data_IF_769206603754
#
_entry.id   IF_769206603754
#
_cell.length_a   1.000
_cell.length_b   1.000
_cell.length_c   1.000
_cell.angle_alpha   90.00
_cell.angle_beta   90.00
_cell.angle_gamma   90.00
#
_symmetry.space_group_name_H-M   'P 1'
#
loop_
_entity.id
_entity.type
_entity.pdbx_description
1 polymer ?
#
# COMPACT_ATOMS: atom_id res chain seq x y z
N UNK A 1 -22.04 28.48 21.50
CA UNK A 1 -20.48 28.47 22.28
C UNK A 1 -20.16 27.47 22.84
N UNK A 2 -19.09 26.49 22.44
CA UNK A 2 -19.10 25.27 23.04
C UNK A 2 -17.94 25.40 23.70
N UNK A 3 -17.72 24.76 24.98
CA UNK A 3 -17.22 25.16 26.32
C UNK A 3 -15.76 24.37 25.82
N UNK A 4 -14.73 25.40 26.29
CA UNK A 4 -13.12 25.00 26.81
C UNK A 4 -12.83 23.66 27.21
N UNK A 5 -13.70 22.96 28.08
CA UNK A 5 -13.67 21.64 28.47
C UNK A 5 -14.01 20.38 27.54
N UNK A 6 -14.49 20.89 26.49
CA UNK A 6 -14.80 19.88 25.33
C UNK A 6 -14.14 19.72 24.48
N UNK A 7 -13.51 21.05 24.07
CA UNK A 7 -12.01 20.95 22.68
C UNK A 7 -11.04 20.05 23.80
N UNK A 8 -10.88 20.38 24.89
CA UNK A 8 -9.55 19.38 24.90
C UNK A 8 -9.99 17.83 25.62
N UNK A 9 -11.37 17.58 25.56
CA UNK A 9 -11.34 16.03 26.14
C UNK A 9 -11.33 15.34 24.39
N UNK A 10 -12.10 16.65 23.64
CA UNK A 10 -12.25 16.36 21.97
C UNK A 10 -10.74 15.97 21.36
N UNK A 11 -10.06 16.89 21.80
CA UNK A 11 -8.04 16.42 21.34
C UNK A 11 -7.49 15.54 21.92
N UNK A 12 -7.49 14.81 23.65
CA UNK A 12 -7.33 13.90 23.96
C UNK A 12 -7.84 12.56 23.17
N UNK A 13 -9.37 12.52 23.02
CA UNK A 13 -9.22 11.15 22.39
C UNK A 13 -9.16 10.88 20.92
N UNK A 14 -9.16 12.41 20.09
CA UNK A 14 -8.08 12.39 18.74
C UNK A 14 -6.77 12.10 19.08
N UNK A 15 -6.20 11.69 20.15
CA UNK A 15 -4.62 11.77 20.22
C UNK A 15 -4.61 9.99 20.21
N UNK A 16 -5.54 9.82 21.08
CA UNK A 16 -5.67 7.51 21.08
C UNK A 16 -5.98 6.79 19.57
N UNK A 17 -6.66 7.49 18.74
CA UNK A 17 -7.34 6.54 17.54
C UNK A 17 -6.69 7.18 16.40
N UNK A 18 -5.72 8.37 16.46
CA UNK A 18 -4.75 9.00 14.81
C UNK A 18 -3.56 7.26 15.42
N UNK A 19 -3.44 6.52 16.00
CA UNK A 19 -2.59 5.47 16.29
C UNK A 19 -1.97 4.02 15.04
N UNK A 20 -3.07 4.60 13.95
CA UNK A 20 -3.23 3.72 12.80
C UNK A 20 -2.88 4.59 11.03
N UNK A 21 -1.75 3.03 11.10
CA UNK A 21 -1.91 3.24 9.64
C UNK A 21 -0.90 4.32 9.11
N UNK A 22 0.81 3.36 8.42
CA UNK A 22 1.14 4.58 7.45
C UNK A 22 1.95 3.52 6.69
N UNK A 23 2.17 3.64 5.14
CA UNK A 23 3.64 3.64 4.34
C UNK A 23 3.98 3.26 3.25
N UNK A 24 4.60 3.15 2.68
CA UNK A 24 4.99 3.20 0.79
C UNK A 24 6.27 2.21 0.13
N UNK A 25 6.63 1.96 -0.57
CA UNK A 25 7.56 1.77 -1.36
C UNK A 25 7.75 0.58 -2.86
N UNK A 26 8.64 1.22 -3.84
CA UNK A 26 9.18 0.65 -5.28
C UNK A 26 10.22 0.45 -6.01
N UNK A 27 11.19 -0.10 -5.73
CA UNK A 27 12.89 0.24 -6.19
C UNK A 27 12.67 -0.27 -8.50
N UNK A 28 13.63 0.73 -8.13
CA UNK A 28 13.79 0.80 -9.44
C UNK A 28 14.47 -0.46 -10.26
N UNK A 29 12.92 -1.27 -11.07
CA UNK A 29 12.82 -2.71 -11.61
C UNK A 29 12.58 -3.21 -10.24
N UNK A 30 11.18 -2.83 -9.68
CA UNK A 30 9.72 -3.88 -10.12
C UNK A 30 9.33 -4.07 -8.79
N UNK A 31 8.16 -3.55 -7.78
CA UNK A 31 8.04 -3.64 -6.77
C UNK A 31 6.52 -2.96 -6.95
N UNK A 32 5.69 -2.73 -6.05
CA UNK A 32 4.69 -1.92 -6.12
C UNK A 32 4.31 -1.97 -4.22
N UNK A 33 4.23 -1.10 -4.13
CA UNK A 33 3.23 -0.75 -2.32
C UNK A 33 2.20 0.06 -2.93
N UNK A 34 1.00 -0.27 -1.63
CA UNK A 34 -0.25 0.01 -1.95
C UNK A 34 -0.54 0.53 -0.42
N UNK A 35 -0.87 1.90 -0.42
CA UNK A 35 -1.03 2.14 1.10
C UNK A 35 -2.68 2.55 1.22
N UNK A 36 -2.95 2.46 2.55
CA UNK A 36 -4.42 2.22 3.17
C UNK A 36 -4.74 3.62 4.14
N UNK A 37 -5.11 4.49 3.55
CA UNK A 37 -5.43 5.54 4.26
C UNK A 37 -6.72 5.40 5.00
N UNK A 38 -7.05 5.30 6.32
CA UNK A 38 -8.31 5.58 7.06
C UNK A 38 -8.86 6.83 7.47
N UNK A 39 -9.12 7.40 6.89
CA UNK A 39 -9.61 8.75 7.86
C UNK A 39 -10.43 8.50 8.41
N UNK A 40 -10.86 8.02 9.82
CA UNK A 40 -11.24 8.17 11.49
C UNK A 40 -11.59 9.61 11.41
N UNK A 41 -12.29 10.37 11.03
CA UNK A 41 -12.74 11.54 11.64
C UNK A 41 -13.79 11.30 12.49
N UNK A 42 -13.39 11.41 14.00
CA UNK A 42 -14.25 11.71 15.15
C UNK A 42 -14.83 10.28 15.76
N UNK A 43 -14.47 9.15 16.45
CA UNK A 43 -15.04 8.50 16.90
C UNK A 43 -15.41 9.58 18.45
N UNK A 44 -16.73 10.31 18.22
CA UNK A 44 -18.24 10.70 19.02
C UNK A 44 -19.21 10.72 17.86
N UNK A 45 -19.04 10.58 16.88
CA UNK A 45 -20.32 10.55 15.86
C UNK A 45 -19.69 8.95 15.11
N UNK A 46 -18.75 7.96 15.53
CA UNK A 46 -19.20 6.70 15.46
C UNK A 46 -19.70 5.92 16.19
N UNK A 47 -20.80 6.09 16.67
CA UNK A 47 -21.89 5.42 17.26
C UNK A 47 -22.91 5.34 16.43
N UNK A 48 -23.44 6.50 15.48
CA UNK A 48 -24.14 6.22 14.54
C UNK A 48 -23.60 5.33 12.44
N UNK A 49 -22.36 5.37 12.86
CA UNK A 49 -21.89 4.91 11.81
C UNK A 49 -21.95 3.31 11.21
N UNK A 50 -23.06 2.77 11.72
CA UNK A 50 -23.33 1.83 11.57
C UNK A 50 -23.85 1.60 9.59
N UNK A 51 -24.55 2.62 9.06
CA UNK A 51 -25.06 2.31 7.76
C UNK A 51 -24.86 3.74 7.12
N UNK A 52 -24.19 4.23 6.98
CA UNK A 52 -24.20 5.27 6.10
C UNK A 52 -22.43 5.84 5.54
N UNK A 53 -23.01 5.91 4.16
CA UNK A 53 -22.38 6.48 2.79
C UNK A 53 -21.22 7.91 3.61
N UNK A 54 -19.81 8.35 3.09
CA UNK A 54 -18.78 8.94 3.50
C UNK A 54 -19.15 10.54 3.10
N UNK A 55 -19.80 10.84 1.92
CA UNK A 55 -20.54 11.83 1.72
C UNK A 55 -21.80 12.51 2.64
N UNK A 56 -22.61 11.44 3.05
CA UNK A 56 -23.86 11.71 4.02
C UNK A 56 -22.96 12.22 4.97
N UNK A 57 -21.71 11.85 5.91
CA UNK A 57 -21.49 12.37 7.05
C UNK A 57 -20.76 13.74 6.61
N UNK A 58 -20.35 14.12 5.76
CA UNK A 58 -19.53 15.08 5.51
C UNK A 58 -20.50 16.20 4.96
N UNK A 59 -22.01 16.04 4.36
CA UNK A 59 -23.31 16.77 4.37
C UNK A 59 -23.36 17.00 5.87
N UNK A 60 -23.63 15.74 6.74
CA UNK A 60 -23.97 16.62 8.14
C UNK A 60 -23.00 17.20 8.69
N UNK A 61 -22.10 17.53 8.67
CA UNK A 61 -20.52 18.20 9.42
C UNK A 61 -20.74 19.40 8.53
N UNK A 62 -21.23 19.88 7.35
CA UNK A 62 -21.28 20.83 6.90
C UNK A 62 -22.38 21.69 6.82
N UNK A 63 -23.39 21.22 7.32
CA UNK A 63 -24.77 21.57 7.82
C UNK A 63 -24.43 22.01 9.50
N UNK A 64 -23.94 21.13 9.94
CA UNK A 64 -23.43 22.13 11.28
C UNK A 64 -22.23 22.97 11.46
N UNK A 65 -21.69 23.70 10.48
CA UNK A 65 -20.88 24.80 10.15
C UNK A 65 -19.70 24.38 10.05
N UNK A 66 -19.16 23.16 10.10
CA UNK A 66 -17.68 22.22 9.67
C UNK A 66 -17.32 22.78 8.44
N UNK A 67 -16.05 23.36 8.60
CA UNK A 67 -15.88 23.84 7.25
C UNK A 67 -14.08 22.79 6.76
N UNK A 68 -14.26 23.09 4.88
CA UNK A 68 -13.29 22.21 4.83
C UNK A 68 -11.97 22.32 5.15
N UNK A 69 -11.76 23.66 6.02
CA UNK A 69 -9.98 24.43 6.27
C UNK A 69 -10.57 23.45 7.76
N UNK A 70 -11.34 23.31 8.97
CA UNK A 70 -11.62 22.68 10.23
C UNK A 70 -11.00 20.99 9.92
N UNK A 71 -11.36 20.44 9.10
CA UNK A 71 -10.97 19.25 8.17
C UNK A 71 -9.33 19.26 7.86
N UNK A 72 -9.14 20.16 7.19
CA UNK A 72 -7.47 19.99 6.89
C UNK A 72 -6.69 20.24 8.23
N UNK A 73 -7.54 21.16 8.81
CA UNK A 73 -5.86 21.14 10.50
C UNK A 73 -6.37 20.41 11.52
N UNK A 74 -7.13 19.34 11.60
CA UNK A 74 -7.56 18.14 12.03
C UNK A 74 -6.66 17.05 11.31
N UNK A 75 -6.71 16.89 9.75
CA UNK A 75 -5.52 16.11 9.65
C UNK A 75 -4.32 16.54 9.07
N UNK A 76 -3.74 17.35 9.80
CA UNK A 76 -2.65 17.86 9.58
C UNK A 76 -1.82 17.83 11.21
N UNK A 77 -2.77 16.95 11.63
CA UNK A 77 -2.65 16.78 13.72
C UNK A 77 -2.28 15.49 13.81
N UNK A 78 -3.05 14.78 12.54
CA UNK A 78 -2.81 13.18 13.05
C UNK A 78 -1.81 12.47 13.08
N UNK A 79 -1.39 12.54 14.07
CA UNK A 79 -0.13 11.29 14.44
C UNK A 79 0.45 10.14 13.57
N UNK A 80 1.85 10.29 13.62
CA UNK A 80 1.99 9.79 13.04
C UNK A 80 3.75 9.03 13.40
N UNK A 81 3.87 7.12 13.75
CA UNK A 81 4.76 7.13 14.19
C UNK A 81 6.65 7.71 13.45
N UNK A 82 7.29 8.34 14.23
CA UNK A 82 8.27 8.98 13.58
C UNK A 82 9.36 8.33 12.36
N UNK A 83 9.18 6.95 12.52
CA UNK A 83 9.99 6.10 11.51
C UNK A 83 9.49 5.88 10.00
N UNK A 84 7.89 5.94 10.47
CA UNK A 84 6.84 5.90 8.63
C UNK A 84 7.53 6.72 7.91
N UNK A 85 7.67 8.13 7.62
CA UNK A 85 8.35 9.13 7.04
C UNK A 85 9.79 9.37 6.43
N UNK A 86 10.61 8.24 7.03
CA UNK A 86 11.84 8.07 6.63
C UNK A 86 11.97 6.80 6.05
N UNK A 87 10.77 5.47 6.47
CA UNK A 87 10.77 4.47 6.09
C UNK A 87 10.18 4.65 4.27
N UNK A 88 9.52 5.46 4.34
CA UNK A 88 8.93 5.88 2.95
C UNK A 88 9.63 6.78 1.95
N UNK A 89 10.72 7.11 2.53
CA UNK A 89 12.01 7.95 1.95
C UNK A 89 12.43 7.22 1.39
N UNK A 90 13.34 6.32 2.42
CA UNK A 90 14.27 5.31 1.99
C UNK A 90 14.11 4.27 1.26
N UNK A 91 13.11 3.82 1.37
CA UNK A 91 12.28 3.13 0.21
C UNK A 91 12.16 3.39 -0.66
N UNK A 92 11.63 4.81 -1.52
CA UNK A 92 11.72 5.79 -2.87
C UNK A 92 13.04 5.72 -3.00
N UNK A 93 13.85 6.09 -1.98
CA UNK A 93 15.86 6.36 -2.48
C UNK A 93 16.03 4.98 -3.09
N UNK A 94 15.70 3.94 -2.72
CA UNK A 94 16.36 2.79 -3.55
C UNK A 94 15.59 2.36 -4.45
N UNK A 95 14.65 3.24 -5.32
CA UNK A 95 14.50 2.80 -6.50
C UNK A 95 12.91 3.43 -6.79
N UNK A 96 12.27 3.75 -5.76
CA UNK A 96 11.00 2.91 -5.52
C UNK A 96 9.45 3.31 -5.54
N UNK A 97 8.98 2.80 -7.13
CA UNK A 97 7.38 3.50 -7.09
C UNK A 97 6.02 3.02 -6.16
N UNK A 98 5.99 4.21 -5.54
CA UNK A 98 4.77 3.93 -4.57
C UNK A 98 3.51 4.21 -4.89
N UNK A 99 2.55 3.25 -4.24
CA UNK A 99 1.13 3.43 -4.69
C UNK A 99 0.28 3.09 -3.76
N UNK A 100 -0.89 4.33 -3.53
CA UNK A 100 -2.11 4.25 -2.68
C UNK A 100 -3.09 3.21 -3.03
N UNK A 101 -3.82 2.70 -2.30
CA UNK A 101 -4.86 1.98 -2.73
C UNK A 101 -5.46 2.27 -1.23
N UNK A 102 -6.83 3.01 -1.23
CA UNK A 102 -6.92 3.38 -0.19
C UNK A 102 -8.72 3.79 -0.14
N UNK A 103 -9.42 3.00 1.09
CA UNK A 103 -11.03 2.85 1.23
C UNK A 103 -11.02 4.56 1.72
N UNK A 104 -10.54 5.67 1.99
CA UNK A 104 -10.33 7.25 2.25
C UNK A 104 -10.98 7.83 1.06
N UNK A 105 -10.21 9.07 1.33
CA UNK A 105 -10.82 10.22 -0.18
C UNK A 105 -9.83 10.80 -0.49
N UNK A 106 -9.82 11.19 -1.98
CA UNK A 106 -8.21 12.01 -2.42
C UNK A 106 -7.89 13.49 -1.78
N UNK A 107 -9.19 13.75 -1.42
CA UNK A 107 -9.12 15.16 -0.16
C UNK A 107 -8.04 15.32 0.73
N UNK A 108 -8.45 14.01 1.84
CA UNK A 108 -7.84 13.72 2.80
C UNK A 108 -6.85 13.02 2.83
N UNK A 109 -6.44 12.03 1.57
CA UNK A 109 -5.36 11.57 1.22
C UNK A 109 -3.98 12.74 0.65
N UNK A 110 -4.35 13.37 -0.07
CA UNK A 110 -3.43 14.36 -0.64
C UNK A 110 -2.92 15.86 0.28
N UNK A 111 -3.98 16.27 1.33
CA UNK A 111 -4.04 16.99 2.63
C UNK A 111 -2.80 16.64 3.10
N UNK A 112 -2.64 15.32 3.66
CA UNK A 112 -1.31 14.43 4.78
C UNK A 112 -0.26 14.08 3.90
N UNK A 113 -0.27 13.83 2.45
CA UNK A 113 0.69 13.55 2.06
C UNK A 113 1.42 15.16 1.51
N UNK A 114 0.72 15.69 1.53
CA UNK A 114 1.30 17.28 1.48
C UNK A 114 2.10 17.96 2.65
N UNK A 115 1.04 17.73 4.08
CA UNK A 115 1.39 18.13 4.53
C UNK A 115 2.90 17.90 5.82
N UNK A 116 3.14 15.93 5.13
CA UNK A 116 4.52 15.78 4.99
C UNK A 116 5.28 15.62 4.35
N UNK A 117 5.45 16.45 3.15
CA UNK A 117 6.13 16.75 1.82
C UNK A 117 6.44 15.11 1.52
N UNK A 118 4.85 14.44 1.10
CA UNK A 118 5.40 13.10 0.40
C UNK A 118 4.66 13.01 -0.81
N UNK A 119 3.62 14.17 -1.34
CA UNK A 119 2.79 13.82 -2.73
C UNK A 119 3.84 13.62 -3.71
N UNK A 120 4.92 13.91 -3.79
CA UNK A 120 5.60 14.00 -5.08
C UNK A 120 6.33 12.06 -5.00
N UNK A 121 6.10 11.64 -3.90
CA UNK A 121 6.69 9.97 -3.57
C UNK A 121 5.69 8.79 -4.13
N UNK A 122 4.11 9.55 -4.44
CA UNK A 122 3.32 8.36 -4.86
C UNK A 122 2.97 8.56 -6.43
N UNK A 123 2.87 7.40 -7.29
CA UNK A 123 3.06 7.39 -8.67
C UNK A 123 1.69 7.36 -9.31
N UNK A 124 0.96 6.62 -8.49
CA UNK A 124 -0.60 6.66 -8.03
C UNK A 124 -1.36 6.66 -7.26
N UNK A 125 -2.90 7.01 -7.02
CA UNK A 125 -3.56 6.96 -5.63
C UNK A 125 -4.95 6.57 -6.43
N UNK A 126 -5.45 5.29 -5.87
CA UNK A 126 -6.41 4.79 -6.07
C UNK A 126 -7.34 4.84 -4.92
N UNK A 127 -8.42 5.90 -4.70
CA UNK A 127 -9.43 5.70 -3.81
C UNK A 127 -10.64 6.56 -4.59
N UNK A 128 -11.51 7.10 -2.92
CA UNK A 128 -12.99 6.95 -3.77
C UNK A 128 -12.92 9.10 -3.67
N UNK A 129 -13.16 9.09 -5.07
CA UNK A 129 -12.91 10.69 -5.81
C UNK A 129 -13.30 11.51 -4.67
N UNK A 130 -12.81 12.66 -4.15
CA UNK A 130 -13.04 13.92 -3.16
C UNK A 130 -12.67 14.85 -3.87
N UNK A 131 -14.08 15.96 -3.80
CA UNK A 131 -13.92 17.45 -4.08
C UNK A 131 -14.64 18.24 -2.89
N UNK A 132 -14.24 19.72 -2.77
CA UNK A 132 -14.89 21.17 -2.67
C UNK A 132 -16.03 21.15 -3.44
N UNK A 133 -17.26 21.28 -3.33
CA UNK A 133 -18.68 21.76 -4.25
C UNK A 133 -18.69 23.94 -3.96
N UNK A 134 -19.53 24.29 -4.92
CA UNK A 134 -19.76 25.14 -4.75
C UNK A 134 -19.74 26.07 -3.79
N UNK A 135 -20.54 25.15 -3.01
CA UNK A 135 -21.05 25.35 -1.50
C UNK A 135 -19.89 25.50 -0.72
N UNK A 136 -18.60 25.29 -0.84
CA UNK A 136 -18.07 24.73 0.32
C UNK A 136 -18.14 23.38 1.20
N UNK A 137 -18.87 22.71 0.72
CA UNK A 137 -18.79 21.22 1.20
C UNK A 137 -18.21 20.24 0.36
N UNK A 138 -17.67 19.31 1.70
CA UNK A 138 -16.44 17.85 1.01
C UNK A 138 -17.26 17.46 0.65
N UNK A 139 -17.50 16.60 -1.06
CA UNK A 139 -18.24 16.04 -1.60
C UNK A 139 -17.37 14.18 -1.72
N UNK A 140 -17.72 13.57 -1.62
CA UNK A 140 -17.29 11.71 -2.08
C UNK A 140 -18.03 11.29 -2.85
N UNK A 141 -17.11 10.87 -3.98
CA UNK A 141 -17.88 9.52 -4.62
C UNK A 141 -17.55 8.33 -4.94
N UNK A 142 -18.06 7.18 -5.04
CA UNK A 142 -17.41 5.61 -4.59
C UNK A 142 -16.29 5.27 -5.97
N UNK A 143 -15.64 4.71 -5.24
CA UNK A 143 -14.62 4.05 -6.61
C UNK A 143 -15.27 3.62 -7.67
N UNK A 144 -15.99 2.52 -7.07
CA UNK A 144 -17.08 1.25 -7.97
C UNK A 144 -18.00 2.04 -7.98
N UNK A 145 -19.29 2.36 -9.21
CA UNK A 145 -20.55 2.46 -8.80
C UNK A 145 -20.86 1.48 -8.80
N UNK A 146 -21.26 1.20 -7.39
CA UNK A 146 -22.05 -0.34 -6.65
C UNK A 146 -23.26 0.26 -6.64
N UNK A 147 -24.05 1.70 -7.39
CA UNK A 147 -25.76 1.57 -7.36
C UNK A 147 -26.31 0.55 -9.26
N UNK A 148 -25.43 0.62 -9.55
CA UNK A 148 -25.61 -0.33 -10.46
C UNK A 148 -25.32 -1.65 -10.42
N UNK A 149 -24.46 -1.83 -10.32
CA UNK A 149 -24.17 -3.41 -9.70
C UNK A 149 -22.74 -3.48 -8.91
N UNK A 150 -22.85 -4.50 -7.78
CA UNK A 150 -22.07 -5.21 -6.73
C UNK A 150 -20.45 -5.22 -7.41
N UNK A 151 -19.40 -5.11 -6.69
CA UNK A 151 -18.36 -5.39 -7.66
C UNK A 151 -17.96 -6.74 -7.82
N UNK A 152 -18.71 -8.10 -7.19
CA UNK A 152 -19.20 -9.13 -7.12
C UNK A 152 -18.52 -10.13 -6.45
N UNK A 153 -17.72 -9.31 -5.52
CA UNK A 153 -16.82 -10.21 -4.51
C UNK A 153 -17.35 -11.01 -3.32
N UNK A 154 -16.64 -12.22 -2.85
CA UNK A 154 -17.24 -12.91 -1.87
C UNK A 154 -16.67 -12.62 -0.44
N UNK A 155 -15.60 -11.33 -0.70
CA UNK A 155 -14.61 -11.14 0.62
C UNK A 155 -15.55 -10.06 1.24
N UNK A 156 -14.89 -9.77 2.58
CA UNK A 156 -15.43 -8.57 2.81
C UNK A 156 -14.88 -7.19 2.97
N UNK A 157 -15.68 -6.36 1.18
CA UNK A 157 -15.10 -5.54 0.52
C UNK A 157 -16.11 -4.36 0.78
N UNK A 158 -16.03 -3.27 1.15
CA UNK A 158 -16.82 -2.25 1.34
C UNK A 158 -17.91 -1.93 0.08
N UNK A 159 -18.99 -1.60 -0.20
CA UNK A 159 -19.15 -1.52 -1.79
C UNK A 159 -18.79 -1.01 -2.26
N UNK A 160 -18.26 0.61 -2.11
CA UNK A 160 -17.50 1.76 -2.75
C UNK A 160 -16.48 1.52 -3.11
N UNK A 161 -15.71 0.76 -2.72
CA UNK A 161 -13.96 0.29 -3.05
C UNK A 161 -13.68 -0.99 -2.31
N UNK A 162 -13.51 -1.97 -3.63
CA UNK A 162 -13.17 -3.15 -3.94
C UNK A 162 -11.28 -2.71 -4.09
N UNK A 163 -10.61 -2.86 -2.83
CA UNK A 163 -8.92 -2.65 -2.94
C UNK A 163 -8.37 -3.90 -3.80
N UNK A 164 -9.16 -4.95 -3.55
CA UNK A 164 -8.57 -6.59 -4.61
C UNK A 164 -8.65 -6.78 -6.10
N UNK A 165 -9.89 -5.60 -6.80
CA UNK A 165 -9.73 -5.43 -7.96
C UNK A 165 -9.01 -4.40 -8.18
N UNK A 166 -8.61 -3.76 -7.31
CA UNK A 166 -7.40 -2.55 -7.86
C UNK A 166 -5.90 -3.41 -7.89
N UNK A 167 -5.69 -3.91 -7.12
CA UNK A 167 -4.41 -4.99 -7.10
C UNK A 167 -4.12 -5.85 -8.33
N UNK A 168 -5.55 -6.30 -8.34
CA UNK A 168 -5.53 -7.40 -9.91
C UNK A 168 -5.92 -6.30 -10.81
N UNK A 169 -5.89 -5.55 -11.32
CA UNK A 169 -5.56 -4.28 -12.14
C UNK A 169 -3.88 -4.25 -12.20
N UNK A 170 -3.56 -3.77 -11.56
CA UNK A 170 -2.25 -3.12 -10.99
C UNK A 170 -1.21 -4.94 -11.36
N UNK A 171 -1.19 -5.76 -10.83
CA UNK A 171 -0.62 -6.55 -11.12
C UNK A 171 -0.41 -7.41 -12.70
N UNK A 172 -1.84 -6.87 -13.34
CA UNK A 172 -1.91 -7.07 -15.04
C UNK A 172 -0.76 -5.98 -15.62
N UNK A 173 -0.92 -4.82 -15.38
CA UNK A 173 -0.27 -3.38 -15.56
C UNK A 173 1.29 -3.50 -15.53
N UNK A 174 1.69 -4.56 -14.76
CA UNK A 174 3.40 -4.51 -13.91
C UNK A 174 3.60 -5.45 -13.79
N UNK A 175 3.14 -7.12 -14.33
CA UNK A 175 4.13 -8.33 -15.08
C UNK A 175 4.68 -8.55 -14.02
N UNK A 176 6.13 -8.75 -13.97
CA UNK A 176 6.91 -9.52 -13.51
C UNK A 176 7.38 -8.53 -12.22
N UNK A 177 7.10 -7.53 -12.02
CA UNK A 177 7.85 -6.86 -10.83
C UNK A 177 7.12 -7.35 -9.43
N UNK A 178 7.35 -7.71 -8.39
CA UNK A 178 7.33 -8.23 -7.32
C UNK A 178 6.15 -7.04 -6.27
N UNK A 179 5.54 -7.38 -5.83
CA UNK A 179 4.55 -6.45 -4.84
C UNK A 179 4.73 -6.66 -3.73
N UNK A 180 4.86 -5.78 -2.76
CA UNK A 180 4.75 -5.72 -1.27
C UNK A 180 3.38 -5.15 -0.97
N UNK A 181 2.28 -5.94 -0.43
CA UNK A 181 1.30 -5.18 0.01
C UNK A 181 1.20 -5.40 1.67
N UNK A 182 0.76 -3.55 2.08
CA UNK A 182 0.87 -3.83 3.31
C UNK A 182 -0.55 -3.02 3.50
N UNK A 183 -1.42 -3.42 5.16
CA UNK A 183 -2.77 -3.20 4.85
C UNK A 183 -2.99 -3.78 6.41
N UNK A 184 -3.75 -3.64 7.04
CA UNK A 184 -4.31 -3.65 8.45
C UNK A 184 -6.08 -3.82 8.59
N UNK A 185 -6.90 -3.42 7.76
CA UNK A 185 -8.26 -3.12 7.82
C UNK A 185 -8.83 -4.13 7.07
N UNK A 186 -10.06 -4.78 7.12
CA UNK A 186 -11.00 -5.63 6.73
C UNK A 186 -11.07 -5.64 5.66
N UNK A 187 -11.45 -4.58 4.96
CA UNK A 187 -11.28 -4.43 3.25
C UNK A 187 -9.18 -5.04 2.39
N UNK A 188 -8.44 -5.09 3.35
CA UNK A 188 -7.03 -5.71 2.82
C UNK A 188 -6.83 -7.20 2.50
N UNK A 189 -7.91 -8.26 3.73
CA UNK A 189 -8.03 -9.30 3.23
C UNK A 189 -8.70 -9.41 1.63
N UNK A 190 -9.09 -8.73 0.68
CA UNK A 190 -9.74 -9.19 -0.36
C UNK A 190 -8.33 -9.11 -1.56
N UNK A 191 -7.53 -8.09 -1.16
CA UNK A 191 -6.35 -8.25 -2.22
C UNK A 191 -5.19 -8.68 -1.97
N UNK A 192 -5.31 -8.99 -0.46
CA UNK A 192 -3.98 -10.15 0.00
C UNK A 192 -4.12 -11.44 -0.90
N UNK A 193 -5.87 -12.14 -0.52
CA UNK A 193 -6.16 -13.15 -1.95
C UNK A 193 -4.96 -13.22 -3.37
N UNK A 194 -5.09 -12.01 -3.39
CA UNK A 194 -4.56 -11.86 -5.12
C UNK A 194 -3.35 -11.92 -5.46
N UNK A 195 -2.41 -11.51 -4.33
CA UNK A 195 -1.13 -11.02 -4.85
C UNK A 195 -0.29 -13.12 -5.02
N UNK A 196 0.63 -13.32 -5.58
CA UNK A 196 1.40 -13.82 -6.37
C UNK A 196 2.32 -14.48 -4.78
N UNK A 197 2.58 -15.63 -5.24
CA UNK A 197 3.70 -16.88 -4.66
C UNK A 197 4.82 -15.90 -4.31
N UNK A 198 5.48 -15.15 -5.48
CA UNK A 198 6.62 -14.02 -5.62
C UNK A 198 6.49 -12.80 -4.96
N UNK A 199 5.44 -12.34 -4.35
CA UNK A 199 5.12 -11.07 -3.93
C UNK A 199 4.91 -11.44 -2.32
N UNK A 200 4.90 -10.41 -1.24
CA UNK A 200 5.37 -10.05 -0.46
C UNK A 200 3.89 -9.63 0.36
N UNK A 201 3.18 -10.10 1.62
CA UNK A 201 2.24 -9.80 2.71
C UNK A 201 2.50 -8.79 3.77
N UNK A 202 2.37 -7.80 4.04
CA UNK A 202 3.25 -7.45 5.38
C UNK A 202 1.49 -6.38 6.33
N UNK A 203 0.35 -7.44 6.72
CA UNK A 203 -0.47 -7.00 7.28
C UNK A 203 -0.05 -7.09 8.75
N UNK A 204 -0.78 -5.96 9.13
CA UNK A 204 -0.70 -5.12 10.41
C UNK A 204 -1.31 -6.30 11.58
N UNK A 205 0.01 -6.67 12.63
CA UNK A 205 -0.61 -7.23 13.52
C UNK A 205 -1.55 -7.02 14.81
N UNK A 206 -2.52 -8.11 14.93
CA UNK A 206 -3.49 -7.69 16.11
C UNK A 206 -4.79 -6.71 15.44
N UNK A 207 -5.37 -6.36 13.95
CA UNK A 207 -6.05 -5.17 13.25
C UNK A 207 -6.43 -6.57 12.49
N UNK A 208 -7.99 -6.18 12.06
CA UNK A 208 -9.00 -7.07 10.85
C UNK A 208 -8.53 -8.09 10.31
N UNK A 209 -7.17 -7.19 9.40
CA UNK A 209 -6.93 -8.36 8.26
C UNK A 209 -5.78 -9.27 8.82
N UNK A 210 -5.16 -8.97 10.17
CA UNK A 210 -4.66 -10.13 10.60
C UNK A 210 -5.53 -11.48 11.00
N UNK A 211 -6.41 -11.07 11.98
CA UNK A 211 -7.30 -12.03 12.50
C UNK A 211 -7.69 -12.88 11.10
N UNK A 212 -7.96 -11.99 9.78
CA UNK A 212 -9.04 -13.28 8.99
C UNK A 212 -7.59 -14.02 8.38
N UNK A 213 -6.30 -13.26 7.71
CA UNK A 213 -5.49 -14.24 7.48
C UNK A 213 -4.97 -15.23 8.29
N UNK A 214 -4.75 -14.81 9.79
CA UNK A 214 -3.83 -16.20 10.85
C UNK A 214 -5.29 -16.54 10.86
N UNK A 215 -6.60 -16.41 10.39
CA UNK A 215 -7.31 -18.15 10.66
C UNK A 215 -7.20 -18.90 9.69
N UNK A 216 -6.95 -18.63 8.25
CA UNK A 216 -7.30 -19.31 7.22
C UNK A 216 -5.98 -19.02 6.58
N UNK A 217 -4.30 -19.17 6.82
CA UNK A 217 -3.09 -18.76 6.34
C UNK A 217 -2.90 -19.49 4.80
N UNK A 218 -3.22 -20.48 4.76
CA UNK A 218 -3.12 -21.40 3.22
C UNK A 218 -3.99 -20.80 2.17
N UNK A 219 -4.64 -20.05 2.48
CA UNK A 219 -5.33 -19.28 1.23
C UNK A 219 -4.77 -17.86 0.53
N UNK A 220 -3.41 -17.65 1.73
CA UNK A 220 -2.39 -16.60 1.29
C UNK A 220 -1.63 -17.03 0.29
N UNK A 221 -0.81 -16.72 -1.01
CA UNK A 221 -0.02 -17.37 -1.71
C UNK A 221 1.13 -16.63 -1.50
N UNK A 222 1.38 -15.57 -1.10
CA UNK A 222 2.43 -14.48 -0.93
C UNK A 222 3.07 -14.64 0.54
N UNK A 223 4.16 -14.61 0.89
CA UNK A 223 4.91 -14.53 2.02
C UNK A 223 4.54 -13.09 3.46
N UNK A 224 4.38 -13.98 4.12
CA UNK A 224 3.51 -13.21 4.86
C UNK A 224 4.62 -12.66 5.69
N UNK A 225 4.53 -11.48 6.00
CA UNK A 225 5.64 -10.80 7.28
C UNK A 225 5.16 -9.53 7.71
N UNK A 226 4.66 -9.71 9.08
CA UNK A 226 3.66 -8.94 10.19
C UNK A 226 4.54 -7.58 10.49
N UNK A 227 4.11 -6.78 10.93
CA UNK A 227 4.33 -5.97 11.82
C UNK A 227 3.24 -5.12 13.11
N UNK A 228 4.10 -4.60 14.22
CA UNK A 228 2.94 -4.14 14.91
C UNK A 228 3.23 -2.20 15.09
N UNK A 229 4.33 -1.92 15.15
CA UNK A 229 4.52 -0.55 15.47
C UNK A 229 4.80 -0.13 13.97
N UNK A 230 5.37 1.69 14.12
CA UNK A 230 6.46 1.74 12.84
C UNK A 230 7.70 1.50 13.03
N UNK A 231 8.26 1.17 14.27
CA UNK A 231 9.62 0.53 13.86
C UNK A 231 9.49 -0.68 13.56
N UNK A 232 8.99 -1.74 13.67
CA UNK A 232 9.18 -2.78 12.96
C UNK A 232 8.33 -3.26 11.33
N UNK A 233 8.01 -1.57 11.34
CA UNK A 233 7.20 -1.84 9.83
C UNK A 233 8.43 -1.24 8.95
N UNK A 234 9.51 -0.21 9.35
CA UNK A 234 10.87 0.12 9.10
C UNK A 234 11.36 -1.51 8.40
N UNK A 235 11.88 -1.56 9.35
CA UNK A 235 12.89 -2.61 9.62
C UNK A 235 12.55 -3.81 8.64
N UNK A 236 11.00 -4.18 8.83
CA UNK A 236 10.34 -5.13 7.74
C UNK A 236 10.71 -4.41 6.41
N UNK A 237 9.97 -3.56 6.29
CA UNK A 237 9.88 -3.21 4.41
C UNK A 237 11.57 -2.85 3.61
N UNK A 238 12.27 -2.59 4.81
CA UNK A 238 13.49 -2.26 4.30
C UNK A 238 14.32 -3.51 4.29
N UNK A 239 14.19 -4.14 4.79
CA UNK A 239 14.56 -6.01 5.22
C UNK A 239 14.45 -6.40 3.67
N UNK A 240 12.85 -5.95 3.70
CA UNK A 240 12.71 -6.96 2.24
C UNK A 240 12.77 -6.56 0.90
N UNK A 241 12.84 -4.92 0.49
CA UNK A 241 13.42 -4.20 -0.14
C UNK A 241 14.75 -5.13 -0.86
N UNK A 242 15.69 -4.78 0.66
CA UNK A 242 17.60 -5.12 0.62
C UNK A 242 17.38 -6.80 0.02
N UNK A 243 16.15 -7.68 0.23
CA UNK A 243 16.17 -8.95 -0.02
C UNK A 243 16.12 -8.98 -1.82
N UNK A 244 15.04 -8.70 -1.94
CA UNK A 244 14.72 -8.15 -3.70
C UNK A 244 15.63 -7.36 -4.27
N UNK A 245 16.45 -6.47 -3.86
CA UNK A 245 18.12 -6.12 -4.55
C UNK A 245 18.81 -7.07 -5.10
N UNK A 246 19.00 -7.65 -3.36
CA UNK A 246 20.14 -8.55 -3.81
C UNK A 246 20.11 -9.75 -4.49
N UNK A 247 18.74 -10.22 -4.44
CA UNK A 247 18.14 -11.67 -5.06
C UNK A 247 18.23 -11.24 -7.10
N UNK A 248 17.98 -9.64 -7.25
CA UNK A 248 17.83 -9.30 -8.48
C UNK A 248 19.50 -9.27 -9.26
N UNK A 249 20.05 -8.88 -8.24
CA UNK A 249 21.69 -8.77 -8.69
C UNK A 249 22.42 -10.28 -8.50
N UNK A 250 21.92 -10.92 -7.82
CA UNK A 250 22.39 -12.59 -7.55
C UNK A 250 21.76 -13.20 -9.22
N UNK A 251 20.66 -12.88 -9.28
CA UNK A 251 20.39 -13.45 -11.32
C UNK A 251 20.41 -12.74 -12.30
N UNK A 252 20.63 -11.36 -12.23
CA UNK A 252 21.64 -10.79 -13.65
C UNK A 252 23.35 -11.18 -13.19
N UNK A 253 23.66 -11.51 -12.79
CA UNK A 253 25.12 -12.34 -12.44
C UNK A 253 25.22 -13.78 -13.12
N UNK A 254 24.30 -14.65 -12.27
CA UNK A 254 23.87 -16.27 -12.39
C UNK A 254 23.60 -15.80 -14.22
N UNK A 255 23.14 -14.83 -14.92
CA UNK A 255 22.66 -14.44 -15.86
C UNK A 255 23.31 -14.19 -16.99
N UNK A 256 24.85 -13.69 -16.33
CA UNK A 256 26.00 -13.26 -16.89
C UNK A 256 26.71 -14.45 -17.37
N UNK A 257 26.96 -15.22 -16.06
CA UNK A 257 27.81 -16.54 -16.71
C UNK A 257 26.97 -17.93 -17.49
N UNK A 258 25.58 -17.62 -17.57
CA UNK A 258 25.14 -18.79 -18.80
C UNK A 258 25.15 -17.48 -20.44
N UNK A 259 25.68 -16.98 -20.19
CA UNK A 259 26.28 -16.38 -21.69
C UNK A 259 27.39 -16.46 -22.19
N UNK A 260 28.20 -17.14 -21.12
CA UNK A 260 29.74 -17.74 -21.54
C UNK A 260 29.68 -19.36 -22.26
N UNK A 261 28.57 -19.95 -22.32
CA UNK A 261 28.75 -20.93 -23.23
C UNK A 261 27.88 -21.10 -24.67
N UNK A 262 28.34 -20.63 -25.16
CA UNK A 262 28.61 -20.77 -27.07
C UNK A 262 29.71 -20.91 -27.82
N UNK A 263 31.02 -21.29 -27.22
CA UNK A 263 31.81 -21.15 -28.19
C UNK A 263 31.58 -22.65 -28.95
N UNK A 264 31.27 -22.49 -30.46
CA UNK A 264 31.23 -23.83 -31.52
C UNK A 264 32.75 -24.58 -31.07
N UNK A 265 32.61 -25.84 -30.80
CA UNK A 265 33.56 -26.63 -30.58
C UNK A 265 33.67 -26.72 -32.06
N UNK A 266 34.94 -26.64 -32.67
CA UNK A 266 35.39 -26.91 -34.21
C UNK A 266 35.95 -28.58 -34.15
N UNK A 267 35.21 -29.18 -35.01
CA UNK A 267 35.00 -30.19 -35.37
C UNK A 267 36.14 -30.80 -35.33
N UNK A 268 37.03 -31.72 -35.02
CA UNK A 268 38.26 -32.62 -35.32
C UNK A 268 39.14 -32.31 -36.72
N UNK A 269 40.68 -31.86 -35.93
CA UNK A 269 41.41 -31.54 -37.08
C UNK A 269 42.33 -32.79 -36.34
N UNK A 270 43.11 -33.54 -37.26
CA UNK A 270 43.72 -35.03 -37.27
C UNK A 270 44.96 -35.17 -36.91
N UNK A 271 45.28 -35.97 -35.85
CA UNK A 271 46.24 -36.58 -34.91
C UNK A 271 47.60 -36.69 -36.05
N UNK A 272 49.35 -35.83 -36.27
CA UNK A 272 50.07 -35.53 -37.33
C UNK A 272 50.77 -37.20 -37.05
N UNK A 273 50.76 -38.07 -37.76
CA UNK A 273 51.49 -39.40 -37.86
C UNK A 273 53.10 -39.51 -37.48
N UNK A 274 53.77 -40.06 -36.00
CA UNK A 274 55.36 -40.23 -36.01
C UNK A 274 55.89 -40.42 -37.39
N UNK A 275 56.68 -39.92 -37.51
CA UNK A 275 58.10 -40.10 -38.54
C UNK A 275 58.64 -40.84 -37.84
N UNK A 276 58.70 -42.24 -38.38
CA UNK A 276 60.46 -43.67 -38.40
C UNK A 276 61.40 -43.23 -38.71
N UNK A 277 62.59 -43.08 -37.76
CA UNK A 277 63.67 -42.95 -38.67
C UNK A 277 64.19 -44.54 -38.96
N UNK A 278 65.04 -44.70 -40.19
CA UNK A 278 65.00 -46.07 -40.46
C UNK A 278 66.72 -46.44 -39.97
N UNK A 279 66.78 -47.82 -39.26
CA UNK A 279 67.99 -48.36 -39.87
C UNK A 279 66.98 -50.06 -39.91
#
# INVERSE_FOLDING_TARGET
MLNTADTSSIAKSIEEEAYNTVTASSIDEGIEILQVYSPAIGIRLLQRVKEGDEDTLMKEMHVNGVTTNDIVEVLKRTPIHPRIVPAIKAAHAAGCELRIVSDANTFFIETILDHLGLSDYFSEINTNPGYVDEEGRLRILPHHDFTKSPHGCCNPCPPNMCKGLVIKRLLCEHGNKKFIYLGDGIGDYCPSLRLRESDYLMPRKDFPVWDLISNNPKLIKSKIHEWTDGAEFERVLLSLIQAIITNADANQFFNLDCKFESLPISSHDAMPQALRVPI
#
